data_IF_834583483942
#
_entry.id   IF_834583483942
#
_cell.length_a   1.000
_cell.length_b   1.000
_cell.length_c   1.000
_cell.angle_alpha   90.00
_cell.angle_beta   90.00
_cell.angle_gamma   90.00
#
_symmetry.space_group_name_H-M   'P 1'
#
loop_
_entity.id
_entity.type
_entity.pdbx_description
1 polymer ?
#
# COMPACT_ATOMS: atom_id res chain seq x y z
N UNK A 1 22.53 -25.38 22.19
CA UNK A 1 22.61 -23.96 21.43
C UNK A 1 23.80 -22.86 22.04
N UNK A 2 25.00 -23.01 22.00
CA UNK A 2 25.99 -22.44 22.45
C UNK A 2 25.95 -20.96 20.98
N UNK A 3 25.39 -19.49 22.01
CA UNK A 3 25.10 -18.12 21.39
C UNK A 3 26.54 -18.07 21.38
N UNK A 4 27.28 -17.88 19.67
CA UNK A 4 28.23 -17.17 19.49
C UNK A 4 28.59 -15.51 20.55
N UNK A 5 28.89 -15.56 21.55
CA UNK A 5 28.82 -14.43 22.67
C UNK A 5 29.89 -14.07 22.34
N UNK A 6 31.02 -14.71 22.63
CA UNK A 6 32.39 -14.60 21.84
C UNK A 6 32.91 -13.50 21.27
N UNK A 7 32.66 -14.07 19.97
CA UNK A 7 32.86 -13.27 18.38
C UNK A 7 32.39 -11.78 18.67
N UNK A 8 30.93 -11.68 18.97
CA UNK A 8 30.14 -10.69 19.38
C UNK A 8 30.71 -8.97 20.27
N UNK A 9 31.38 -9.76 21.48
CA UNK A 9 32.25 -9.06 22.50
C UNK A 9 33.55 -8.72 21.95
N UNK A 10 34.29 -9.43 21.47
CA UNK A 10 35.67 -8.75 20.30
C UNK A 10 35.34 -8.16 19.26
N UNK A 11 34.26 -8.12 18.67
CA UNK A 11 34.22 -7.20 17.60
C UNK A 11 33.30 -5.94 18.30
N UNK A 12 33.16 -5.78 19.57
CA UNK A 12 32.17 -4.28 20.08
C UNK A 12 33.63 -4.07 21.01
N UNK A 13 34.49 -4.23 21.33
CA UNK A 13 35.83 -3.80 21.94
C UNK A 13 36.60 -3.04 21.29
N UNK A 14 36.43 -3.19 19.48
CA UNK A 14 37.06 -2.39 18.73
C UNK A 14 36.02 -1.11 18.09
N UNK A 15 35.27 -1.57 18.58
CA UNK A 15 33.96 -0.54 17.82
C UNK A 15 33.56 0.90 18.57
N UNK A 16 34.40 2.03 17.80
CA UNK A 16 34.03 3.54 18.27
C UNK A 16 32.96 3.75 18.22
N UNK A 17 32.79 4.97 18.63
CA UNK A 17 31.52 5.76 18.70
C UNK A 17 31.53 6.61 17.11
N UNK A 18 32.37 6.49 16.66
CA UNK A 18 32.74 7.03 15.51
C UNK A 18 32.16 5.78 14.25
N UNK A 19 32.39 4.66 14.42
CA UNK A 19 31.75 3.72 13.85
C UNK A 19 30.67 3.67 14.02
N UNK A 20 29.61 3.66 15.40
CA UNK A 20 28.54 3.57 15.50
C UNK A 20 27.46 4.74 14.84
N UNK A 21 28.60 5.70 14.94
CA UNK A 21 27.77 6.43 13.89
C UNK A 21 27.68 6.58 12.71
N UNK A 22 28.68 6.08 11.89
CA UNK A 22 28.96 5.88 10.43
C UNK A 22 27.50 4.45 9.88
N UNK A 23 28.11 3.82 11.49
CA UNK A 23 26.55 2.49 11.00
C UNK A 23 25.50 3.21 10.93
N UNK A 24 25.39 3.95 12.01
CA UNK A 24 23.71 4.97 12.11
C UNK A 24 23.63 5.65 10.74
N UNK A 25 24.62 6.26 10.17
CA UNK A 25 24.04 7.08 8.89
C UNK A 25 23.98 6.03 7.84
N UNK A 26 24.59 5.19 7.46
CA UNK A 26 24.48 4.29 6.50
C UNK A 26 23.48 3.53 6.68
N UNK A 27 22.82 3.21 8.12
CA UNK A 27 21.54 2.90 7.98
C UNK A 27 20.24 4.01 7.58
N UNK A 28 20.28 5.02 8.14
CA UNK A 28 19.17 6.01 7.63
C UNK A 28 19.20 6.04 6.20
N UNK A 29 20.87 6.37 5.24
CA UNK A 29 21.01 6.43 3.76
C UNK A 29 20.04 4.88 3.63
N UNK A 30 20.31 3.86 3.80
CA UNK A 30 19.59 2.97 3.39
C UNK A 30 18.12 2.64 3.40
N UNK A 31 17.33 2.80 4.47
CA UNK A 31 16.06 3.46 4.90
C UNK A 31 15.45 4.11 4.00
N UNK A 32 16.27 5.87 3.43
CA UNK A 32 15.36 6.39 2.68
C UNK A 32 15.65 6.07 1.52
N UNK A 33 16.75 5.08 0.65
CA UNK A 33 16.50 4.32 -0.79
C UNK A 33 15.70 3.27 -0.55
N UNK A 34 14.99 2.84 0.71
CA UNK A 34 14.06 1.85 0.34
C UNK A 34 12.79 2.06 0.19
N UNK A 35 12.91 3.22 1.07
CA UNK A 35 11.44 4.22 0.75
C UNK A 35 10.91 4.59 -0.59
N UNK A 36 11.91 5.51 -1.31
CA UNK A 36 11.78 5.83 -1.98
C UNK A 36 11.56 4.86 -3.46
N UNK A 37 12.27 3.56 -3.07
CA UNK A 37 12.24 2.90 -4.00
C UNK A 37 10.21 2.04 -3.49
N UNK A 38 10.34 2.24 -2.90
CA UNK A 38 8.60 1.54 -2.29
C UNK A 38 7.96 2.17 -2.55
N UNK A 39 7.82 3.77 -2.05
CA UNK A 39 7.13 4.84 -3.09
C UNK A 39 6.75 5.05 -4.32
N UNK A 40 7.91 4.41 -5.64
CA UNK A 40 8.02 4.07 -6.78
C UNK A 40 7.09 3.08 -7.02
N UNK A 41 7.11 1.78 -6.37
CA UNK A 41 6.76 0.70 -6.49
C UNK A 41 5.02 1.21 -6.12
N UNK A 42 4.90 1.71 -5.59
CA UNK A 42 3.20 2.06 -5.09
C UNK A 42 2.71 3.18 -6.43
N UNK A 43 3.65 3.76 -7.15
CA UNK A 43 2.97 4.57 -8.25
C UNK A 43 3.16 3.93 -9.02
N UNK A 44 3.75 2.53 -9.35
CA UNK A 44 3.42 1.66 -10.47
C UNK A 44 2.44 1.03 -10.78
N UNK A 45 1.51 0.34 -8.93
CA UNK A 45 0.78 -0.29 -8.33
C UNK A 45 -0.34 0.95 -9.06
N UNK A 46 -0.49 1.67 -8.55
CA UNK A 46 -1.87 2.92 -8.68
C UNK A 46 -2.33 3.06 -10.01
N UNK A 47 -0.86 3.41 -10.70
CA UNK A 47 -1.18 3.40 -12.10
C UNK A 47 -1.59 2.53 -12.94
N UNK A 48 -1.27 1.03 -12.73
CA UNK A 48 -1.56 -0.20 -13.25
C UNK A 48 -3.37 -0.66 -12.93
N UNK A 49 -3.28 -0.46 -11.70
CA UNK A 49 -4.79 -0.60 -10.82
C UNK A 49 -5.30 0.47 -11.95
N UNK A 50 -5.33 1.66 -11.93
CA UNK A 50 -5.97 2.82 -12.45
C UNK A 50 -6.33 2.31 -14.08
N UNK A 51 -5.20 2.05 -14.73
CA UNK A 51 -5.61 1.80 -16.48
C UNK A 51 -6.64 0.37 -16.44
N UNK A 52 -6.21 -0.77 -15.50
CA UNK A 52 -6.86 -1.80 -15.29
C UNK A 52 -8.68 -1.80 -15.32
N UNK A 53 -8.85 -0.35 -14.42
CA UNK A 53 -10.60 -0.13 -14.65
C UNK A 53 -11.03 0.18 -15.83
N UNK A 54 -10.47 0.10 -16.80
CA UNK A 54 -11.39 0.91 -18.50
C UNK A 54 -11.71 2.02 -17.97
N UNK A 55 -11.28 3.23 -17.32
CA UNK A 55 -12.15 4.50 -16.67
C UNK A 55 -12.28 5.12 -18.34
N UNK A 56 -12.95 5.96 -18.59
CA UNK A 56 -13.61 6.76 -19.86
C UNK A 56 -12.93 8.33 -19.25
N UNK A 57 -12.76 8.36 -18.27
CA UNK A 57 -11.97 9.46 -17.77
C UNK A 57 -11.09 8.89 -16.42
N UNK A 58 -10.31 9.72 -16.01
CA UNK A 58 -9.33 9.49 -14.83
C UNK A 58 -9.75 10.15 -13.75
N UNK A 59 -11.09 11.28 -13.76
CA UNK A 59 -11.99 12.14 -12.99
C UNK A 59 -13.39 11.76 -13.53
N UNK A 60 -13.89 12.38 -11.92
CA UNK A 60 -14.90 12.33 -12.17
C UNK A 60 -15.66 13.85 -11.62
N UNK A 61 -16.69 14.88 -11.98
CA UNK A 61 -16.94 16.16 -11.00
C UNK A 61 -18.17 16.05 -10.17
N UNK A 62 -18.03 16.09 -9.29
CA UNK A 62 -18.55 16.64 -7.95
C UNK A 62 -19.73 17.94 -8.30
N UNK A 63 -20.82 17.85 -7.31
CA UNK A 63 -21.77 18.80 -7.21
C UNK A 63 -21.57 20.35 -6.81
N UNK A 64 -20.28 20.67 -6.46
CA UNK A 64 -19.32 22.06 -6.53
C UNK A 64 -18.72 21.89 -7.47
N UNK A 65 -18.30 20.86 -8.67
CA UNK A 65 -17.50 21.57 -9.99
C UNK A 65 -16.14 20.90 -9.48
N UNK A 66 -16.21 20.60 -8.61
CA UNK A 66 -14.17 19.78 -8.39
C UNK A 66 -14.26 18.81 -8.76
N UNK A 67 -13.19 18.78 -9.68
CA UNK A 67 -12.71 17.00 -10.34
C UNK A 67 -11.99 16.45 -9.25
N UNK A 68 -12.27 14.98 -9.41
CA UNK A 68 -11.98 14.41 -8.09
C UNK A 68 -11.60 12.96 -8.98
N UNK A 69 -10.40 11.88 -8.49
CA UNK A 69 -9.72 11.07 -9.37
C UNK A 69 -10.88 10.07 -8.50
N UNK A 70 -11.07 9.03 -9.95
CA UNK A 70 -11.74 7.86 -9.49
C UNK A 70 -11.20 6.98 -8.73
N UNK A 71 -9.79 6.92 -8.72
CA UNK A 71 -8.57 6.05 -8.08
C UNK A 71 -7.78 6.78 -7.23
N UNK A 72 -7.52 6.55 -5.65
CA UNK A 72 -7.01 8.09 -5.05
C UNK A 72 -6.02 6.89 -3.93
N UNK A 73 -5.02 7.28 -3.63
CA UNK A 73 -4.16 6.75 -2.62
C UNK A 73 -3.86 7.47 -1.72
N UNK A 74 -4.19 6.71 -0.36
CA UNK A 74 -4.51 7.21 1.45
C UNK A 74 -3.70 6.57 2.28
N UNK A 75 -4.76 6.93 3.09
CA UNK A 75 -4.12 5.87 4.77
C UNK A 75 -5.85 6.09 5.35
N UNK A 76 -5.66 5.12 5.82
CA UNK A 76 -7.08 4.68 6.91
C UNK A 76 -6.36 6.08 8.43
N UNK A 77 -7.62 6.91 8.65
CA UNK A 77 -7.33 7.70 9.97
C UNK A 77 -8.12 6.55 10.76
N UNK A 78 -7.81 7.37 12.28
CA UNK A 78 -8.96 6.97 13.47
C UNK A 78 -10.63 6.94 12.87
N UNK A 79 -11.07 5.73 13.09
CA UNK A 79 -12.49 5.44 12.71
C UNK A 79 -12.96 5.16 11.29
N UNK A 80 -11.80 4.93 10.41
CA UNK A 80 -11.53 3.98 9.48
C UNK A 80 -12.55 5.24 8.15
N UNK A 81 -11.83 6.26 8.40
CA UNK A 81 -11.87 7.36 7.19
C UNK A 81 -10.73 7.28 6.58
N UNK A 82 -10.85 7.11 5.24
CA UNK A 82 -10.19 7.72 4.44
C UNK A 82 -9.68 9.09 4.00
N UNK A 83 -8.44 8.95 4.48
CA UNK A 83 -7.39 10.24 4.41
C UNK A 83 -6.70 10.22 3.35
N UNK A 84 -6.78 11.32 1.84
CA UNK A 84 -6.23 11.05 0.75
C UNK A 84 -4.95 12.10 1.36
N UNK A 85 -3.51 10.82 0.75
CA UNK A 85 -2.37 11.13 1.42
C UNK A 85 -1.38 11.49 -0.16
N UNK A 86 -0.38 12.39 -0.56
CA UNK A 86 0.29 12.12 -1.93
C UNK A 86 1.29 10.86 -1.46
N UNK A 87 2.34 10.12 -2.53
CA UNK A 87 3.38 9.11 -2.58
C UNK A 87 4.21 9.22 -1.28
N UNK A 88 4.87 10.89 -1.73
CA UNK A 88 6.10 10.91 -1.24
C UNK A 88 6.09 10.86 0.31
N UNK A 89 4.63 11.36 1.00
CA UNK A 89 4.50 11.25 2.36
C UNK A 89 3.90 10.08 3.03
N UNK A 90 3.80 8.78 2.00
CA UNK A 90 3.86 7.53 2.59
C UNK A 90 5.08 7.38 3.41
N UNK A 91 5.01 6.73 4.76
CA UNK A 91 6.07 6.38 5.20
C UNK A 91 6.14 4.60 5.42
N UNK A 92 7.32 4.25 5.74
CA UNK A 92 7.38 2.84 6.02
C UNK A 92 7.09 2.83 7.74
N UNK A 93 6.82 1.74 7.67
CA UNK A 93 6.89 1.32 9.39
C UNK A 93 7.96 0.65 10.25
N UNK A 94 7.72 0.39 10.90
CA UNK A 94 9.19 -0.38 11.62
C UNK A 94 10.01 -1.81 11.12
N UNK A 95 9.32 -2.13 10.35
CA UNK A 95 9.09 -3.64 9.58
C UNK A 95 9.93 -3.27 8.43
N UNK A 96 9.70 -2.46 8.06
CA UNK A 96 10.03 -1.83 6.11
C UNK A 96 9.23 -2.29 5.62
N UNK A 97 7.74 -2.24 5.90
CA UNK A 97 6.50 -2.27 5.36
C UNK A 97 6.01 -0.92 4.45
N UNK A 98 5.84 -0.39 3.13
CA UNK A 98 5.35 0.55 2.78
C UNK A 98 3.24 0.15 3.45
N UNK A 99 2.94 1.20 4.12
CA UNK A 99 1.27 0.45 4.30
C UNK A 99 0.55 1.56 3.61
N UNK A 100 -0.85 1.50 3.17
CA UNK A 100 -1.49 2.49 2.45
C UNK A 100 -3.05 2.35 1.33
N UNK A 101 -3.65 2.75 2.04
CA UNK A 101 -4.69 2.52 0.71
C UNK A 101 -5.24 2.74 -0.93
N UNK A 102 -5.85 2.13 -1.46
CA UNK A 102 -6.00 2.60 -2.29
C UNK A 102 -7.62 2.62 -2.86
N UNK A 103 -8.38 4.01 -2.91
CA UNK A 103 -9.56 3.84 -2.42
C UNK A 103 -10.10 4.55 -4.32
N UNK A 104 -11.33 3.12 -3.96
CA UNK A 104 -11.68 3.55 -5.60
C UNK A 104 -13.30 4.15 -5.49
N UNK A 105 -13.60 5.52 -6.36
CA UNK A 105 -15.14 5.81 -6.26
C UNK A 105 -15.90 5.24 -6.80
N UNK A 106 -17.16 4.54 -6.71
CA UNK A 106 -17.63 3.85 -7.41
C UNK A 106 -19.46 4.09 -7.53
N UNK A 107 -19.38 5.45 -6.86
CA UNK A 107 -20.81 6.47 -7.09
C UNK A 107 -19.94 7.54 -7.26
N UNK A 108 -20.01 7.92 -8.53
CA UNK A 108 -19.64 9.44 -9.20
C UNK A 108 -20.71 10.55 -9.89
N UNK A 109 -22.19 9.81 -8.89
CA UNK A 109 -23.72 10.74 -9.07
C UNK A 109 -23.24 12.22 -8.61
N UNK A 110 -23.61 13.33 -8.60
CA UNK A 110 -23.53 14.43 -8.11
C UNK A 110 -24.29 14.99 -6.88
N UNK A 111 -25.06 14.12 -6.78
CA UNK A 111 -26.08 13.49 -5.64
C UNK A 111 -26.07 12.98 -4.57
N UNK A 112 -25.35 12.31 -4.70
CA UNK A 112 -25.15 11.10 -3.39
C UNK A 112 -23.40 10.64 -3.47
N UNK A 113 -22.60 11.10 -4.56
CA UNK A 113 -21.13 10.81 -5.03
C UNK A 113 -20.48 11.24 -4.06
N UNK A 114 -19.63 10.07 -3.35
CA UNK A 114 -18.61 10.46 -2.85
C UNK A 114 -18.73 8.41 -1.83
N UNK A 115 -19.32 8.05 -1.97
CA UNK A 115 -18.87 6.43 -1.83
C UNK A 115 -17.72 6.04 -2.47
N UNK A 116 -16.62 5.37 -1.87
CA UNK A 116 -15.39 5.20 -2.48
C UNK A 116 -14.89 3.79 -1.02
N UNK A 117 -14.90 2.64 -1.59
CA UNK A 117 -14.25 1.57 -1.35
C UNK A 117 -13.11 1.42 -1.28
N UNK A 118 -12.31 1.33 -0.16
CA UNK A 118 -10.77 1.32 0.05
C UNK A 118 -10.63 -0.03 0.55
N UNK A 119 -9.13 0.13 -0.07
CA UNK A 119 -8.52 -1.56 -0.14
C UNK A 119 -7.34 -1.53 0.60
N UNK A 120 -6.63 -2.10 1.84
CA UNK A 120 -5.95 -1.40 2.12
C UNK A 120 -4.41 -2.61 1.87
N UNK A 121 -3.35 -2.33 1.52
CA UNK A 121 -2.00 -2.36 0.84
C UNK A 121 -0.76 -2.51 1.14
N UNK A 122 0.14 -3.32 1.64
CA UNK A 122 1.05 -3.35 2.33
C UNK A 122 2.57 -3.83 1.13
N UNK A 123 3.18 -3.29 0.87
CA UNK A 123 4.47 -3.68 -0.48
C UNK A 123 6.02 -3.64 0.37
N UNK A 124 6.63 -4.42 0.35
CA UNK A 124 8.08 -4.44 1.18
C UNK A 124 8.99 -5.43 0.08
N UNK A 125 10.11 -5.66 0.45
CA UNK A 125 11.33 -6.56 0.46
C UNK A 125 11.75 -7.56 0.58
N UNK A 126 11.42 -8.93 0.55
CA UNK A 126 11.92 -10.05 1.88
C UNK A 126 12.90 -11.00 0.82
N UNK A 127 14.34 -10.94 1.06
CA UNK A 127 15.04 -11.63 0.44
C UNK A 127 15.25 -11.49 -1.20
N UNK A 128 15.07 -10.15 -1.52
CA UNK A 128 15.76 -9.31 -2.86
C UNK A 128 14.15 -9.96 -4.12
N UNK A 129 13.20 -10.43 -3.20
CA UNK A 129 11.78 -10.56 -3.99
C UNK A 129 10.68 -9.32 -3.05
N UNK A 130 9.97 -8.97 -4.25
CA UNK A 130 8.91 -7.58 -3.91
C UNK A 130 7.64 -8.37 -4.06
N UNK A 131 7.23 -8.19 -2.85
CA UNK A 131 5.78 -8.62 -2.47
C UNK A 131 4.72 -7.36 -2.35
N UNK A 132 3.71 -7.70 -2.33
CA UNK A 132 2.69 -6.86 -2.59
C UNK A 132 1.29 -7.69 -1.50
N UNK A 133 0.74 -7.26 -0.72
CA UNK A 133 -0.14 -7.94 0.35
C UNK A 133 -1.43 -6.79 0.14
N UNK A 134 -2.50 -7.86 -0.36
CA UNK A 134 -3.93 -6.90 -0.35
C UNK A 134 -4.87 -7.37 0.62
N UNK A 135 -6.22 -5.93 0.97
CA UNK A 135 -6.49 -6.77 2.18
C UNK A 135 -6.34 -6.71 3.33
N UNK A 136 -7.29 -7.10 4.40
CA UNK A 136 -7.12 -6.58 5.72
C UNK A 136 -8.02 -7.48 6.56
N UNK A 137 -7.17 -8.01 7.59
CA UNK A 137 -8.31 -8.83 8.71
C UNK A 137 -8.24 -10.52 7.73
N UNK A 138 -9.31 -10.81 7.68
CA UNK A 138 -9.71 -12.23 7.11
C UNK A 138 -9.17 -12.97 6.00
N UNK A 139 -9.32 -11.74 5.10
CA UNK A 139 -9.30 -11.37 3.12
C UNK A 139 -8.23 -10.93 3.05
N UNK A 140 -7.03 -10.96 3.47
CA UNK A 140 -5.76 -10.75 3.27
C UNK A 140 -4.89 -11.65 2.27
N UNK A 141 -4.24 -11.44 1.15
CA UNK A 141 -3.76 -11.98 0.19
C UNK A 141 -2.28 -11.68 -0.70
N UNK A 142 -1.62 -12.45 -0.29
CA UNK A 142 -0.36 -12.34 -0.50
C UNK A 142 0.85 -12.78 -1.92
N UNK A 143 1.21 -11.42 -2.62
CA UNK A 143 1.46 -12.04 -3.97
C UNK A 143 3.09 -11.40 -3.89
N UNK A 144 3.61 -12.20 -4.88
CA UNK A 144 5.32 -12.12 -5.16
C UNK A 144 5.11 -11.29 -6.69
N UNK A 145 5.52 -9.94 -6.77
CA UNK A 145 5.33 -9.10 -7.64
C UNK A 145 6.59 -9.38 -8.41
N UNK A 146 6.62 -9.23 -9.91
CA UNK A 146 7.89 -9.28 -11.14
C UNK A 146 7.87 -7.90 -11.35
N UNK A 147 9.14 -7.69 -11.45
CA UNK A 147 9.69 -6.79 -11.75
C UNK A 147 9.72 -6.10 -12.86
N UNK A 148 8.97 -6.79 -13.81
CA UNK A 148 8.16 -6.25 -15.43
C UNK A 148 7.60 -5.48 -15.36
N UNK A 149 7.31 -4.84 -16.18
CA UNK A 149 6.04 -4.23 -16.10
C UNK A 149 4.64 -4.54 -16.49
N UNK A 150 3.44 -4.54 -15.59
CA UNK A 150 2.41 -5.32 -15.67
C UNK A 150 2.38 -6.58 -14.13
N UNK A 151 3.96 -6.84 -13.93
CA UNK A 151 3.76 -7.08 -12.48
C UNK A 151 2.82 -7.35 -11.67
N UNK A 152 1.89 -6.56 -11.20
CA UNK A 152 1.00 -5.76 -10.29
C UNK A 152 -0.45 -6.40 -10.89
N UNK A 153 -0.48 -7.21 -12.47
CA UNK A 153 -1.91 -7.84 -12.72
C UNK A 153 -2.84 -8.59 -11.42
N UNK A 154 -1.71 -9.24 -10.50
CA UNK A 154 -2.43 -10.24 -9.68
C UNK A 154 -3.11 -9.15 -8.56
N UNK A 155 -2.04 -8.51 -8.42
CA UNK A 155 -2.36 -7.42 -7.17
C UNK A 155 -3.70 -6.61 -7.72
N UNK A 156 -4.02 -5.93 -8.87
CA UNK A 156 -4.88 -5.04 -9.33
C UNK A 156 -5.97 -6.08 -9.65
N UNK A 157 -6.29 -7.59 -9.59
CA UNK A 157 -7.45 -8.30 -9.56
C UNK A 157 -7.68 -8.76 -8.31
N UNK A 158 -7.00 -9.08 -7.40
CA UNK A 158 -7.50 -9.13 -6.27
C UNK A 158 -7.60 -7.56 -5.43
N UNK A 159 -7.60 -6.21 -5.68
CA UNK A 159 -8.19 -5.42 -4.97
C UNK A 159 -9.66 -5.19 -5.70
N UNK A 160 -9.84 -5.66 -6.58
CA UNK A 160 -11.17 -6.31 -7.57
C UNK A 160 -12.16 -6.55 -6.92
N UNK A 161 -11.66 -8.04 -7.03
CA UNK A 161 -12.04 -9.07 -6.06
C UNK A 161 -12.82 -8.29 -4.12
N UNK A 162 -11.63 -7.94 -3.84
CA UNK A 162 -12.07 -7.56 -2.45
C UNK A 162 -13.19 -6.07 -2.57
N UNK A 163 -13.41 -5.50 -3.48
CA UNK A 163 -14.38 -4.62 -3.60
C UNK A 163 -15.65 -5.33 -4.14
N UNK A 164 -15.21 -6.21 -4.83
CA UNK A 164 -16.85 -6.35 -5.56
C UNK A 164 -17.29 -7.89 -3.77
N UNK A 165 -16.31 -8.53 -3.60
CA UNK A 165 -16.76 -9.07 -2.29
C UNK A 165 -17.47 -8.36 -0.95
N UNK A 166 -16.60 -7.23 -1.21
CA UNK A 166 -16.92 -6.32 0.44
C UNK A 166 -19.02 -5.42 -0.06
N UNK A 167 -19.41 -5.17 -1.21
CA UNK A 167 -20.87 -5.14 -2.25
C UNK A 167 -21.22 -6.38 -2.01
N UNK A 168 -21.15 -7.28 -2.30
CA UNK A 168 -21.77 -8.75 -2.15
C UNK A 168 -22.10 -9.32 -0.43
N UNK A 169 -20.89 -8.33 0.04
CA UNK A 169 -21.50 -8.93 1.43
C UNK A 169 -22.64 -7.41 2.73
N UNK A 170 -22.31 -6.69 1.86
CA UNK A 170 -23.36 -5.57 2.00
C UNK A 170 -24.34 -5.51 1.62
N UNK A 171 -25.01 -6.03 0.91
CA UNK A 171 -26.41 -6.76 0.23
C UNK A 171 -27.42 -7.06 1.14
N UNK A 172 -28.02 -6.50 1.49
CA UNK A 172 -29.92 -6.62 1.99
C UNK A 172 -29.93 -8.24 2.19
N UNK A 173 -30.56 -9.07 2.78
CA UNK A 173 -31.52 -9.95 2.75
C UNK A 173 -32.72 -10.13 2.09
N UNK A 174 -33.28 -10.10 1.24
CA UNK A 174 -34.49 -9.82 1.08
C UNK A 174 -35.69 -10.55 1.39
N UNK A 175 -35.91 -11.24 2.24
CA UNK A 175 -36.77 -11.92 2.64
C UNK A 175 -37.94 -12.71 1.31
N UNK A 176 -38.11 -13.79 1.07
CA UNK A 176 -38.27 -14.26 -0.31
C UNK A 176 -39.98 -14.28 0.26
N UNK A 177 -41.05 -13.22 -0.83
CA UNK A 177 -42.19 -13.41 -0.28
C UNK A 177 -43.12 -14.73 -0.83
#
# INVERSE_FOLDING_TARGET
>A
MQIPFKSCLESGMELTFKDLKEKRTKLVEAQWKLQDKLQEKASELLREYSGSLDLTSREWTGSDGTRWPYVDIGIWEEEGKFFPVLIPQLNMDSRYHLNFVIATTLDDSPLTGGYRQGVSISLWYENSSFYAEVGSGDDVSRFSVSSQLGGFYQVCNAIKALISSSMDRAMPDIPAN
#
